data_IF_130692835467
#
_entry.id   IF_130692835467
#
_cell.length_a   1.000
_cell.length_b   1.000
_cell.length_c   1.000
_cell.angle_alpha   90.00
_cell.angle_beta   90.00
_cell.angle_gamma   90.00
#
_symmetry.space_group_name_H-M   'P 1'
#
loop_
_entity.id
_entity.type
_entity.pdbx_description
1 polymer ?
#
# COMPACT_ATOMS: atom_id res chain seq x y z
N UNK A 1 -20.65 1.22 13.23
CA UNK A 1 -19.58 -0.26 12.54
C UNK A 1 -18.43 0.64 12.53
N UNK A 2 -17.62 -0.12 13.88
CA UNK A 2 -16.28 -0.10 13.93
C UNK A 2 -15.52 -0.60 12.55
N UNK A 3 -14.86 -0.03 11.48
CA UNK A 3 -14.18 -0.82 10.67
C UNK A 3 -13.36 -1.60 11.04
N UNK A 4 -12.98 -3.29 11.26
CA UNK A 4 -11.98 -3.39 11.40
C UNK A 4 -10.55 -2.87 10.65
N UNK A 5 -9.84 -2.68 11.44
CA UNK A 5 -8.81 -2.38 11.41
C UNK A 5 -7.80 -3.68 10.40
N UNK A 6 -7.58 -4.06 8.93
CA UNK A 6 -6.80 -4.88 8.72
C UNK A 6 -4.99 -4.29 9.25
N UNK A 7 -4.92 -5.82 9.78
CA UNK A 7 -3.08 -5.11 9.97
C UNK A 7 -2.03 -5.99 8.98
N UNK A 8 -1.50 -5.31 8.22
CA UNK A 8 -0.89 -5.57 7.83
C UNK A 8 0.52 -5.49 8.07
N UNK A 9 1.31 -6.68 8.00
CA UNK A 9 2.72 -6.61 8.16
C UNK A 9 3.53 -5.63 7.67
N UNK A 10 4.21 -5.10 8.55
CA UNK A 10 5.25 -3.68 7.93
C UNK A 10 6.41 -4.10 6.62
N UNK A 11 6.71 -5.78 6.51
CA UNK A 11 7.41 -6.39 5.34
C UNK A 11 6.38 -6.09 4.42
N UNK A 12 5.41 -6.54 4.40
CA UNK A 12 3.50 -6.20 2.98
C UNK A 12 3.92 -5.15 2.51
N UNK A 13 4.00 -3.64 3.83
CA UNK A 13 3.78 -2.21 3.49
C UNK A 13 4.77 -1.52 2.52
N UNK A 14 5.70 -2.17 3.01
CA UNK A 14 7.15 -1.55 2.43
C UNK A 14 6.98 -2.83 1.21
N UNK A 15 6.80 -3.67 0.84
CA UNK A 15 6.82 -4.43 -0.44
C UNK A 15 5.98 -3.71 -1.49
N UNK A 16 4.62 -3.73 -0.76
CA UNK A 16 3.61 -2.79 -1.67
C UNK A 16 4.20 -1.23 -2.34
N UNK A 17 4.83 -0.37 -1.19
CA UNK A 17 5.71 1.08 -1.75
C UNK A 17 6.30 0.82 -2.61
N UNK A 18 7.02 0.04 -2.50
CA UNK A 18 8.69 -0.56 -3.27
C UNK A 18 7.82 -0.79 -4.78
N UNK A 19 6.58 -1.61 -5.01
CA UNK A 19 6.16 -1.98 -6.21
C UNK A 19 5.60 -0.85 -6.40
N UNK A 20 5.15 0.27 -6.24
CA UNK A 20 4.55 1.14 -7.07
C UNK A 20 5.98 2.04 -7.09
N UNK A 21 6.74 2.47 -6.18
CA UNK A 21 7.80 3.56 -6.31
C UNK A 21 9.01 2.81 -7.45
N UNK A 22 9.39 1.63 -7.02
CA UNK A 22 10.32 1.06 -7.81
C UNK A 22 10.21 0.21 -9.00
N UNK A 23 8.80 0.05 -9.26
CA UNK A 23 8.53 -1.01 -10.12
C UNK A 23 7.64 -0.24 -11.07
N UNK A 24 7.05 0.88 -10.72
CA UNK A 24 6.29 2.25 -11.86
C UNK A 24 4.80 1.67 -11.44
N UNK A 25 4.36 0.35 -10.62
CA UNK A 25 2.88 -0.13 -11.26
C UNK A 25 1.90 0.96 -10.37
N UNK A 26 0.78 1.17 -11.26
CA UNK A 26 0.00 1.72 -10.57
C UNK A 26 -0.81 1.41 -9.66
N UNK A 27 -1.27 2.25 -8.73
CA UNK A 27 -1.53 2.18 -7.31
C UNK A 27 -3.45 1.63 -7.43
N UNK A 28 -3.37 1.68 -8.90
CA UNK A 28 -4.81 1.00 -9.04
C UNK A 28 -4.80 -0.03 -9.52
N UNK A 29 -4.04 -0.31 -10.22
CA UNK A 29 -3.38 -2.24 -10.41
C UNK A 29 -3.69 -2.66 -9.15
N UNK A 30 -2.69 -2.53 -8.27
CA UNK A 30 -2.44 -3.02 -6.56
C UNK A 30 -3.64 -2.80 -6.02
N UNK A 31 -4.68 -1.99 -6.43
CA UNK A 31 -5.77 -2.34 -5.52
C UNK A 31 -6.87 -3.26 -5.79
N UNK A 32 -6.60 -3.54 -7.34
CA UNK A 32 -7.56 -4.50 -7.88
C UNK A 32 -7.10 -5.85 -7.85
N UNK A 33 -5.72 -6.08 -7.70
CA UNK A 33 -4.65 -7.41 -7.82
C UNK A 33 -4.91 -7.84 -6.02
N UNK A 34 -4.35 -7.11 -5.13
CA UNK A 34 -4.25 -7.36 -4.16
C UNK A 34 -5.81 -7.28 -3.23
N UNK A 35 -6.49 -6.39 -3.52
CA UNK A 35 -8.25 -5.91 -2.80
C UNK A 35 -7.26 -4.84 -1.75
N UNK A 36 -6.29 -4.11 -1.35
CA UNK A 36 -6.10 -3.34 -0.80
C UNK A 36 -6.75 -1.82 -1.21
N UNK A 37 -7.42 -1.33 0.28
CA UNK A 37 -7.36 0.25 -0.20
C UNK A 37 -6.29 1.17 -0.17
N UNK A 38 -7.02 1.86 -1.52
CA UNK A 38 -6.14 2.82 -2.40
C UNK A 38 -5.64 3.80 -1.13
N UNK A 39 -6.46 4.23 -0.22
CA UNK A 39 -5.47 5.18 1.02
C UNK A 39 -4.88 4.67 1.57
N UNK A 40 -4.49 2.98 1.70
CA UNK A 40 -3.66 2.59 2.66
C UNK A 40 -2.29 2.55 1.52
N UNK A 41 -2.84 2.19 0.71
CA UNK A 41 -1.66 1.85 -0.50
C UNK A 41 -0.75 3.24 -0.38
N UNK A 42 -1.42 4.67 -0.38
CA UNK A 42 -1.11 6.02 -0.82
C UNK A 42 -0.39 6.51 0.61
N UNK A 43 -0.84 6.30 1.82
CA UNK A 43 0.01 6.11 2.94
C UNK A 43 1.16 5.44 2.82
N UNK A 44 1.48 4.31 2.74
CA UNK A 44 2.49 3.67 3.13
C UNK A 44 3.56 4.61 1.54
N UNK A 45 2.73 4.45 0.64
CA UNK A 45 3.83 5.20 -0.40
C UNK A 45 4.72 6.48 0.07
N UNK A 46 3.73 7.32 1.01
CA UNK A 46 4.03 8.63 1.30
C UNK A 46 4.68 8.50 3.24
N UNK A 47 4.80 7.59 2.89
CA UNK A 47 5.50 6.75 4.62
C UNK A 47 7.20 6.86 4.07
N UNK A 48 7.33 5.77 2.90
CA UNK A 48 8.15 5.05 2.01
C UNK A 48 9.58 6.26 1.56
N UNK A 49 8.78 6.99 1.40
CA UNK A 49 9.20 8.21 0.29
C UNK A 49 9.79 9.32 1.92
N UNK A 50 9.09 9.33 2.58
CA UNK A 50 9.80 10.36 3.69
C UNK A 50 10.87 9.47 3.90
N UNK A 51 10.68 8.56 4.04
CA UNK A 51 12.24 7.73 5.34
C UNK A 51 13.38 8.06 3.90
#
# INVERSE_FOLDING_TARGET
MTKQRQHYETAFKLEVARMVVDQGLSVAQIVKDMNIGRTAINRWIQQYRVE
#
